data_IF_149610289265
#
_entry.id   IF_149610289265
#
_cell.length_a   1.000
_cell.length_b   1.000
_cell.length_c   1.000
_cell.angle_alpha   90.00
_cell.angle_beta   90.00
_cell.angle_gamma   90.00
#
_symmetry.space_group_name_H-M   'P 1'
#
loop_
_entity.id
_entity.type
_entity.pdbx_description
1 polymer ?
#
# COMPACT_ATOMS: atom_id res chain seq x y z
N UNK A 1 -23.27 -5.90 22.17
CA UNK A 1 -23.72 -6.44 20.67
C UNK A 1 -22.48 -6.92 20.16
N UNK A 2 -22.60 -8.83 19.96
CA UNK A 2 -21.60 -9.90 19.33
C UNK A 2 -21.56 -9.13 17.83
N UNK A 3 -22.37 -8.88 16.85
CA UNK A 3 -22.22 -8.62 16.05
C UNK A 3 -21.56 -7.74 15.20
N UNK A 4 -20.83 -6.38 15.87
CA UNK A 4 -20.19 -5.54 15.62
C UNK A 4 -18.71 -5.91 15.62
N UNK A 5 -18.35 -6.57 16.81
CA UNK A 5 -17.04 -6.66 17.20
C UNK A 5 -16.28 -7.37 15.45
N UNK A 6 -16.59 -7.89 14.97
CA UNK A 6 -15.59 -8.23 13.56
C UNK A 6 -15.47 -6.58 12.61
N UNK A 7 -16.12 -5.59 13.05
CA UNK A 7 -16.20 -4.66 12.19
C UNK A 7 -14.59 -3.93 13.38
N UNK A 8 -14.91 -3.82 14.60
CA UNK A 8 -13.83 -2.97 15.33
C UNK A 8 -12.56 -3.76 15.48
N UNK A 9 -12.32 -5.04 15.00
CA UNK A 9 -11.23 -6.19 14.82
C UNK A 9 -10.79 -5.66 13.29
N UNK A 10 -11.38 -5.24 12.79
CA UNK A 10 -11.10 -4.77 11.07
C UNK A 10 -10.12 -3.48 11.51
N UNK A 11 -11.43 -2.53 11.67
CA UNK A 11 -10.53 -1.27 11.85
C UNK A 11 -8.94 -1.29 12.29
N UNK A 12 -9.24 -2.10 14.25
CA UNK A 12 -8.05 -2.20 14.87
C UNK A 12 -6.77 -2.48 14.05
N UNK A 13 -7.26 -3.56 13.24
CA UNK A 13 -5.87 -4.07 12.16
C UNK A 13 -5.15 -3.09 10.89
N UNK A 14 -6.76 -2.49 10.50
CA UNK A 14 -6.32 -1.69 9.22
C UNK A 14 -5.18 -0.39 9.72
N UNK A 15 -5.87 0.04 10.95
CA UNK A 15 -5.13 1.42 11.81
C UNK A 15 -3.37 1.23 12.26
N UNK A 16 -3.24 -0.39 12.03
CA UNK A 16 -1.87 -0.54 12.13
C UNK A 16 -0.79 -0.11 11.51
N UNK A 17 -0.02 0.94 12.11
CA UNK A 17 0.85 1.92 11.66
C UNK A 17 2.19 1.20 11.40
N UNK A 18 2.58 0.47 12.31
CA UNK A 18 3.48 -0.31 12.34
C UNK A 18 4.11 -1.75 10.85
N UNK A 19 3.20 -1.75 10.27
CA UNK A 19 3.03 -2.97 9.29
C UNK A 19 2.01 -2.00 8.39
N UNK A 20 2.60 -2.47 7.00
CA UNK A 20 1.77 -2.08 5.65
C UNK A 20 0.68 -2.95 6.00
N UNK A 21 -0.76 -2.45 5.99
CA UNK A 21 -2.20 -2.89 5.95
C UNK A 21 -2.64 -3.28 4.72
N UNK A 22 -2.22 -2.71 4.05
CA UNK A 22 -2.99 -2.58 2.06
C UNK A 22 -3.47 -3.86 1.62
N UNK A 23 -2.79 -4.63 2.02
CA UNK A 23 -2.72 -6.39 1.52
C UNK A 23 -3.97 -6.70 2.85
N UNK A 24 -4.17 -6.10 3.58
CA UNK A 24 -5.42 -7.14 4.41
C UNK A 24 -6.88 -6.21 3.54
N UNK A 25 -6.78 -5.06 3.38
CA UNK A 25 -7.93 -4.60 3.19
C UNK A 25 -9.19 -5.07 1.97
N UNK A 26 -8.42 -6.13 0.98
CA UNK A 26 -9.41 -7.17 0.32
C UNK A 26 -9.60 -7.97 0.87
N UNK A 27 -8.97 -8.88 1.41
CA UNK A 27 -9.60 -9.68 2.60
C UNK A 27 -10.52 -9.39 3.46
N UNK A 28 -10.65 -8.22 4.43
CA UNK A 28 -11.10 -7.63 4.97
C UNK A 28 -12.66 -6.87 4.64
N UNK A 29 -12.56 -6.43 3.56
CA UNK A 29 -13.87 -6.20 2.89
C UNK A 29 -14.76 -7.41 2.80
N UNK A 30 -13.92 -8.25 2.38
CA UNK A 30 -14.54 -9.90 1.79
C UNK A 30 -15.19 -10.61 3.55
N UNK A 31 -14.79 -10.34 4.11
CA UNK A 31 -14.64 -10.88 5.39
C UNK A 31 -15.94 -10.15 6.61
N UNK A 32 -15.65 -9.02 6.31
CA UNK A 32 -17.29 -8.28 6.63
C UNK A 32 -18.57 -8.29 5.71
N UNK A 33 -18.46 -8.76 4.09
CA UNK A 33 -19.40 -8.51 3.94
C UNK A 33 -19.79 -9.98 3.67
N UNK A 34 -19.13 -11.32 4.18
CA UNK A 34 -19.93 -12.49 4.87
C UNK A 34 -20.24 -12.10 6.01
N UNK A 35 -20.03 -11.49 7.08
CA UNK A 35 -20.28 -11.49 8.56
C UNK A 35 -21.83 -10.48 8.22
N UNK A 36 -22.00 -9.87 6.90
CA UNK A 36 -23.32 -9.16 6.64
C UNK A 36 -24.57 -9.95 6.80
N UNK A 37 -24.32 -11.16 6.34
CA UNK A 37 -25.05 -12.46 5.36
C UNK A 37 -25.70 -12.74 6.29
N UNK A 38 -27.24 -12.67 5.94
CA UNK A 38 -28.50 -12.58 6.77
C UNK A 38 -28.66 -14.16 7.35
N UNK A 39 -28.84 -14.75 8.28
CA UNK A 39 -29.01 -16.07 8.78
C UNK A 39 -30.77 -15.91 9.24
N UNK A 40 -31.36 -17.08 8.96
CA UNK A 40 -32.90 -17.46 9.46
C UNK A 40 -33.06 -16.77 10.87
N UNK A 41 -32.14 -17.13 11.72
CA UNK A 41 -32.16 -17.14 13.22
C UNK A 41 -31.61 -15.69 13.46
N UNK A 42 -31.34 -15.02 12.65
CA UNK A 42 -31.03 -13.03 12.91
C UNK A 42 -32.56 -12.89 13.16
N UNK A 43 -32.93 -12.40 14.29
CA UNK A 43 -33.84 -11.42 14.81
C UNK A 43 -33.72 -10.54 13.62
N UNK A 44 -35.37 -9.63 13.82
CA UNK A 44 -35.45 -8.93 12.76
C UNK A 44 -34.52 -7.24 12.48
N UNK A 45 -34.38 -6.70 13.71
CA UNK A 45 -33.55 -5.50 13.96
C UNK A 45 -32.20 -6.17 13.35
N UNK A 46 -31.67 -7.08 13.66
CA UNK A 46 -30.23 -8.03 13.33
C UNK A 46 -30.09 -7.99 12.01
N UNK A 47 -31.42 -8.55 10.95
CA UNK A 47 -31.73 -8.39 9.66
C UNK A 47 -31.35 -7.37 9.07
N UNK A 48 -32.02 -6.28 9.64
CA UNK A 48 -31.77 -4.74 8.90
C UNK A 48 -30.43 -4.29 8.71
N UNK A 49 -29.66 -4.20 10.34
CA UNK A 49 -28.51 -3.98 10.30
C UNK A 49 -27.78 -4.41 9.70
N UNK A 50 -27.70 -5.66 9.44
CA UNK A 50 -26.45 -6.58 8.34
C UNK A 50 -26.87 -6.20 6.87
N UNK A 51 -28.13 -6.37 6.61
CA UNK A 51 -28.28 -5.74 5.35
C UNK A 51 -28.15 -3.98 4.62
N UNK A 52 -28.30 -3.34 5.88
CA UNK A 52 -27.79 -2.13 5.81
C UNK A 52 -25.88 -1.68 5.50
N UNK A 53 -25.28 -2.56 6.56
CA UNK A 53 -23.91 -2.77 6.24
C UNK A 53 -23.53 -3.28 5.40
N UNK A 54 -23.65 -4.36 4.94
CA UNK A 54 -23.56 -5.24 3.55
C UNK A 54 -23.66 -4.28 2.66
N UNK A 55 -24.91 -3.68 2.14
CA UNK A 55 -25.25 -2.32 1.14
C UNK A 55 -24.01 -1.48 1.32
N UNK A 56 -23.90 -0.77 2.70
CA UNK A 56 -22.59 0.14 2.62
C UNK A 56 -21.44 -0.31 2.41
N UNK A 57 -20.81 -1.67 2.99
CA UNK A 57 -20.04 -1.86 2.85
C UNK A 57 -19.23 -2.12 1.08
N UNK A 58 -20.66 -2.84 0.54
CA UNK A 58 -20.12 -2.87 -1.11
C UNK A 58 -19.93 -1.25 -2.13
N UNK A 59 -21.28 -0.34 -1.64
CA UNK A 59 -21.46 1.02 -1.98
C UNK A 59 -19.78 2.10 -1.83
N UNK A 60 -19.94 2.09 -0.65
CA UNK A 60 -18.85 3.12 -0.56
C UNK A 60 -17.60 2.64 0.46
N UNK A 61 -16.78 1.20 0.58
CA UNK A 61 -15.55 0.83 0.48
C UNK A 61 -15.15 0.09 -0.84
N UNK A 62 -14.98 1.16 -1.67
CA UNK A 62 -13.96 1.30 -3.33
C UNK A 62 -12.59 0.47 -2.40
N UNK A 63 -12.65 -0.74 -3.75
CA UNK A 63 -11.53 -1.39 -4.00
C UNK A 63 -10.38 -0.71 -5.19
N UNK A 64 -9.49 0.20 -5.27
CA UNK A 64 -8.74 0.39 -6.12
C UNK A 64 -7.39 -1.27 -6.61
N UNK A 65 -6.79 -1.01 -7.71
CA UNK A 65 -6.05 -2.01 -8.22
C UNK A 65 -4.73 -2.16 -7.26
N UNK A 66 -4.32 -1.00 -6.45
CA UNK A 66 -3.16 -1.21 -5.82
C UNK A 66 -3.55 -2.21 -4.48
N UNK A 67 -4.65 -2.32 -3.96
CA UNK A 67 -5.37 -3.25 -2.79
C UNK A 67 -5.44 -4.71 -3.47
N UNK A 68 -5.59 -4.45 -4.95
CA UNK A 68 -5.66 -6.08 -5.35
C UNK A 68 -4.31 -6.52 -5.77
N UNK A 69 -3.55 -5.94 -6.25
CA UNK A 69 -1.83 -6.23 -6.33
C UNK A 69 -1.21 -6.50 -4.47
N UNK A 70 -1.54 -5.91 -4.03
CA UNK A 70 -0.90 -6.00 -2.15
C UNK A 70 -1.70 -7.18 -1.86
N UNK A 71 -2.74 -7.54 -1.99
CA UNK A 71 -3.57 -8.48 -1.45
C UNK A 71 -3.05 -9.70 -2.16
N UNK A 72 -3.20 -10.04 -3.65
CA UNK A 72 -2.77 -11.02 -4.48
C UNK A 72 -1.32 -11.62 -3.99
N UNK A 73 -0.02 -10.46 -4.25
CA UNK A 73 0.93 -10.77 -4.52
C UNK A 73 1.92 -11.35 -2.97
N UNK A 74 0.77 -10.95 -1.86
CA UNK A 74 1.28 -10.84 -0.07
C UNK A 74 1.53 -12.52 0.13
N UNK A 75 2.43 -12.89 0.98
CA UNK A 75 2.65 -14.14 0.90
C UNK A 75 1.35 -14.75 2.16
N UNK A 76 1.04 -14.16 2.29
CA UNK A 76 -0.08 -14.51 3.70
C UNK A 76 -1.55 -15.00 2.94
N UNK A 77 -1.47 -14.36 1.56
CA UNK A 77 -2.71 -14.39 1.24
C UNK A 77 -3.01 -15.61 -0.11
N UNK A 78 -2.12 -16.88 0.45
CA UNK A 78 -2.17 -17.73 -0.86
C UNK A 78 -3.48 -18.60 -1.24
N UNK A 79 -4.80 -18.28 -0.72
CA UNK A 79 -5.66 -18.73 -0.84
C UNK A 79 -6.39 -18.09 -2.35
N UNK A 80 -6.14 -16.72 -2.37
CA UNK A 80 -6.29 -15.93 -3.13
C UNK A 80 -5.78 -16.35 -4.60
N UNK A 81 -4.76 -16.62 -4.36
CA UNK A 81 -3.72 -17.69 -5.85
C UNK A 81 -4.80 -18.89 -6.45
N UNK A 82 -5.84 -19.10 -5.81
CA UNK A 82 -6.75 -20.27 -5.65
C UNK A 82 -7.19 -19.84 -7.33
N UNK A 83 -7.64 -18.46 -7.28
CA UNK A 83 -8.35 -17.76 -8.85
C UNK A 83 -7.14 -17.32 -9.55
N UNK A 84 -6.83 -18.07 -10.46
CA UNK A 84 -6.21 -17.81 -11.53
C UNK A 84 -6.26 -16.52 -11.98
N UNK A 85 -7.75 -16.20 -12.45
CA UNK A 85 -7.66 -14.68 -13.24
C UNK A 85 -7.15 -13.73 -12.56
N UNK A 86 -7.66 -13.69 -11.00
CA UNK A 86 -6.97 -12.49 -9.87
C UNK A 86 -5.71 -12.31 -10.10
N UNK A 87 -4.82 -13.31 -10.11
CA UNK A 87 -3.14 -13.43 -10.05
C UNK A 87 -2.96 -13.25 -11.15
N UNK A 88 -3.34 -13.24 -12.23
CA UNK A 88 -3.22 -12.70 -14.11
C UNK A 88 -3.28 -11.23 -13.89
N UNK A 89 -4.43 -10.61 -13.67
CA UNK A 89 -5.06 -9.77 -13.17
C UNK A 89 -4.06 -8.73 -12.81
N UNK A 90 -3.91 -8.96 -11.30
CA UNK A 90 -2.63 -8.27 -10.30
C UNK A 90 -1.34 -7.91 -11.33
N UNK A 91 -0.89 -9.16 -11.39
CA UNK A 91 0.56 -9.29 -12.25
C UNK A 91 0.34 -8.45 -13.54
N UNK A 92 -0.48 -8.17 -14.33
CA UNK A 92 -0.46 -7.33 -15.15
C UNK A 92 -0.64 -5.68 -14.75
N UNK A 93 -1.39 -5.40 -14.01
CA UNK A 93 -1.67 -4.08 -13.37
C UNK A 93 -0.24 -3.78 -12.69
N UNK A 94 0.53 -4.59 -12.05
CA UNK A 94 2.08 -4.53 -11.62
C UNK A 94 2.77 -4.55 -12.48
N UNK A 95 2.75 -4.91 -13.83
CA UNK A 95 3.63 -4.80 -14.80
C UNK A 95 3.58 -2.99 -15.35
N UNK A 96 2.24 -3.08 -15.81
CA UNK A 96 1.61 -1.77 -16.37
C UNK A 96 2.24 -0.10 -15.21
N UNK A 97 2.01 -0.46 -14.25
CA UNK A 97 2.39 0.22 -13.00
C UNK A 97 3.83 0.74 -13.11
N UNK A 98 5.21 -0.58 -13.64
CA UNK A 98 6.18 -0.65 -13.36
C UNK A 98 7.04 0.00 -14.43
N UNK A 99 6.38 -0.28 -15.82
CA UNK A 99 6.47 0.64 -17.17
C UNK A 99 6.15 1.97 -17.01
N UNK A 100 5.19 2.35 -16.29
CA UNK A 100 4.66 3.99 -16.32
C UNK A 100 5.81 4.66 -15.55
N UNK A 101 6.42 4.01 -15.14
CA UNK A 101 7.34 5.11 -13.82
C UNK A 101 8.88 5.35 -14.51
N UNK A 102 9.10 4.97 -15.76
CA UNK A 102 10.36 4.65 -16.27
C UNK A 102 10.00 6.06 -17.54
N UNK A 103 8.96 6.09 -18.02
CA UNK A 103 8.96 7.15 -18.81
C UNK A 103 8.75 8.46 -18.17
N UNK A 104 8.71 8.67 -17.15
CA UNK A 104 8.52 9.85 -16.39
C UNK A 104 9.74 10.31 -15.49
N UNK A 105 10.70 9.33 -15.70
CA UNK A 105 12.19 9.45 -15.43
C UNK A 105 13.32 10.26 -16.26
N UNK A 106 12.47 9.68 -17.60
CA UNK A 106 13.46 9.69 -18.62
C UNK A 106 13.26 11.39 -19.45
N UNK A 107 12.78 12.39 -19.01
CA UNK A 107 12.63 13.59 -19.43
C UNK A 107 12.95 14.84 -18.55
N UNK A 108 14.56 14.71 -17.48
CA UNK A 108 15.11 15.53 -16.83
C UNK A 108 16.51 15.69 -17.74
N UNK A 109 16.48 16.17 -18.99
CA UNK A 109 17.88 16.21 -19.06
C UNK A 109 17.61 17.67 -20.24
N UNK A 110 18.43 18.59 -19.91
CA UNK A 110 19.21 20.05 -20.47
C UNK A 110 18.13 21.13 -19.88
N UNK A 111 19.04 21.86 -18.49
CA UNK A 111 18.92 23.27 -19.12
C UNK A 111 20.31 24.08 -17.89
N UNK A 112 21.31 23.94 -18.86
CA UNK A 112 22.07 25.04 -19.26
C UNK A 112 23.18 25.70 -17.99
N UNK A 113 24.18 25.19 -17.98
CA UNK A 113 25.65 25.79 -17.33
C UNK A 113 25.86 27.37 -17.79
N UNK A 114 25.64 28.52 -17.15
CA UNK A 114 26.39 29.96 -17.62
C UNK A 114 27.26 30.02 -16.31
N UNK A 115 28.37 30.74 -16.32
CA UNK A 115 29.21 31.15 -15.46
C UNK A 115 29.65 32.67 -16.11
N UNK A 116 29.34 33.21 -14.87
CA UNK A 116 30.24 34.46 -14.12
C UNK A 116 31.38 35.39 -14.77
N UNK A 117 31.12 36.62 -14.59
CA UNK A 117 31.77 37.36 -13.60
C UNK A 117 31.62 38.69 -12.75
N UNK A 118 32.24 38.95 -11.49
CA UNK A 118 32.35 39.64 -10.62
C UNK A 118 32.15 41.20 -10.59
N UNK A 119 31.36 42.05 -9.46
CA UNK A 119 32.70 43.21 -9.11
C UNK A 119 31.54 43.56 -7.90
N UNK A 120 31.83 43.77 -6.70
CA UNK A 120 31.72 44.88 -5.24
C UNK A 120 30.45 45.24 -4.73
N UNK A 121 30.28 45.29 -3.60
CA UNK A 121 30.51 45.25 -2.18
C UNK A 121 29.79 45.42 -1.23
N UNK A 122 30.27 44.55 -0.19
CA UNK A 122 29.81 44.69 1.72
C UNK A 122 28.69 45.03 2.25
N UNK A 123 27.95 44.17 3.25
CA UNK A 123 29.08 43.70 4.58
C UNK A 123 28.30 42.64 5.27
N UNK A 124 28.41 41.19 5.60
CA UNK A 124 28.37 40.80 7.00
C UNK A 124 26.78 40.13 7.26
N UNK A 125 26.59 38.53 7.65
CA UNK A 125 27.81 37.88 8.73
C UNK A 125 27.51 36.54 8.55
N UNK A 126 28.27 35.61 8.04
CA UNK A 126 28.96 34.55 9.15
C UNK A 126 27.80 33.69 9.99
N UNK A 127 27.99 32.17 9.38
CA UNK A 127 28.92 31.15 9.71
C UNK A 127 28.90 29.96 8.90
N UNK A 128 30.28 29.70 8.16
CA UNK A 128 30.30 28.35 7.59
C UNK A 128 30.73 27.30 8.71
N UNK A 129 30.01 25.82 7.76
CA UNK A 129 31.55 25.29 6.96
C UNK A 129 31.04 23.85 7.24
N UNK A 130 30.94 22.47 6.47
CA UNK A 130 32.20 22.59 5.28
C UNK A 130 31.24 21.24 4.52
N UNK A 131 31.34 21.01 3.18
CA UNK A 131 31.27 20.03 2.32
C UNK A 131 32.52 19.06 2.22
N UNK A 132 31.95 17.73 2.34
CA UNK A 132 33.18 16.83 1.91
C UNK A 132 31.85 15.97 1.21
N UNK A 133 32.45 15.71 0.19
CA UNK A 133 31.75 14.95 -1.32
C UNK A 133 32.55 13.21 -0.92
N UNK A 134 31.67 12.40 -1.93
CA UNK A 134 31.67 11.18 -2.37
C UNK A 134 31.61 10.13 -1.02
N UNK A 135 30.37 9.63 -1.43
CA UNK A 135 29.83 8.02 -2.46
C UNK A 135 28.73 7.91 -2.57
N UNK A 136 28.67 6.90 -3.55
CA UNK A 136 27.49 6.12 -4.21
C UNK A 136 27.68 5.08 -3.42
N UNK A 137 27.04 4.98 -2.42
CA UNK A 137 27.12 3.75 -1.64
C UNK A 137 25.79 3.24 -2.58
N UNK A 138 25.75 1.91 -3.59
CA UNK A 138 24.67 1.10 -4.16
C UNK A 138 23.57 0.37 -2.72
N UNK A 139 22.54 0.41 -3.04
CA UNK A 139 21.58 -0.18 -1.79
C UNK A 139 21.98 -1.36 -2.44
N UNK A 140 22.02 -2.07 -1.27
CA UNK A 140 22.61 -3.67 -1.69
C UNK A 140 21.38 -4.50 -1.98
N UNK A 141 21.07 -4.68 -3.00
CA UNK A 141 20.06 -5.36 -3.25
C UNK A 141 19.97 -6.57 -2.06
N UNK A 142 19.11 -6.30 -0.87
CA UNK A 142 18.96 -7.95 -0.12
C UNK A 142 18.42 -8.94 -0.54
N UNK A 143 19.23 -9.94 -1.06
CA UNK A 143 18.85 -11.26 -1.49
C UNK A 143 17.69 -11.83 -0.90
N UNK A 144 16.62 -12.50 -1.26
CA UNK A 144 15.67 -12.89 -0.47
C UNK A 144 16.00 -14.21 -0.29
N UNK A 145 17.10 -14.38 0.34
CA UNK A 145 17.34 -15.83 0.53
C UNK A 145 17.25 -15.86 2.14
N UNK A 146 17.70 -14.90 2.65
CA UNK A 146 18.29 -15.13 4.12
C UNK A 146 17.53 -14.33 5.58
N UNK A 147 15.87 -15.00 5.08
CA UNK A 147 15.09 -15.01 6.04
C UNK A 147 14.20 -16.54 6.01
N UNK A 148 14.80 -17.43 5.67
CA UNK A 148 14.92 -18.88 6.66
C UNK A 148 15.78 -19.41 7.21
N UNK A 149 15.84 -18.94 8.49
CA UNK A 149 16.10 -19.53 9.67
C UNK A 149 15.49 -18.55 11.16
N UNK A 150 14.83 -19.09 11.57
CA UNK A 150 14.56 -18.58 12.94
C UNK A 150 12.57 -19.67 12.88
N UNK A 151 13.14 -20.95 13.18
CA UNK A 151 12.23 -21.53 13.73
C UNK A 151 12.25 -21.23 15.23
N UNK A 152 11.37 -21.16 16.41
CA UNK A 152 11.58 -21.76 17.64
C UNK A 152 9.63 -21.63 17.65
#
# INVERSE_FOLDING_TARGET
CRFLLPFDTVIKALSDDRRSTLHRVLPFKQYLINKCEIDNDDNKGLKQVKCFLGKRLDEKWELTDEHLIAAVLHPNNKHLHKSPHLKERAILLLKQKMFKRHDCFSSTATSTVAVLPDTSSTTSSTWSSSISSISVTKAVCLDARDILLMEV
#
